data_IF_408018450903
#
_entry.id   IF_408018450903
#
_cell.length_a   1.000
_cell.length_b   1.000
_cell.length_c   1.000
_cell.angle_alpha   90.00
_cell.angle_beta   90.00
_cell.angle_gamma   90.00
#
_symmetry.space_group_name_H-M   'P 1'
#
loop_
_entity.id
_entity.type
_entity.pdbx_description
1 polymer ?
#
# COMPACT_ATOMS: atom_id res chain seq x y z
N UNK A 1 -17.63 -22.56 -11.17
CA UNK A 1 -16.14 -22.89 -10.08
C UNK A 1 -16.40 -21.72 -8.97
N UNK A 2 -17.19 -21.15 -8.83
CA UNK A 2 -17.22 -19.91 -7.81
C UNK A 2 -18.04 -20.46 -6.27
N UNK A 3 -18.61 -21.80 -7.09
CA UNK A 3 -19.66 -22.49 -5.42
C UNK A 3 -18.70 -23.45 -4.66
N UNK A 4 -17.51 -23.66 -5.42
CA UNK A 4 -16.89 -24.62 -4.82
C UNK A 4 -15.39 -24.24 -4.10
N UNK A 5 -15.16 -22.48 -4.00
CA UNK A 5 -14.04 -22.46 -3.09
C UNK A 5 -14.40 -21.56 -2.37
N UNK A 6 -13.88 -22.17 -1.02
CA UNK A 6 -14.03 -22.14 0.34
C UNK A 6 -13.66 -20.03 0.57
N UNK A 7 -12.76 -19.64 -0.21
CA UNK A 7 -11.89 -18.39 -0.39
C UNK A 7 -13.62 -17.30 -0.77
N UNK A 8 -14.02 -16.75 0.24
CA UNK A 8 -15.12 -15.53 0.43
C UNK A 8 -14.91 -14.46 -1.19
N UNK A 9 -13.76 -14.38 -1.26
CA UNK A 9 -13.40 -13.38 -2.35
C UNK A 9 -12.68 -13.86 -3.70
N UNK A 10 -12.59 -13.02 -4.39
CA UNK A 10 -12.01 -13.89 -5.84
C UNK A 10 -10.59 -13.09 -6.27
N UNK A 11 -10.44 -11.80 -5.29
CA UNK A 11 -9.40 -11.07 -5.41
C UNK A 11 -8.61 -10.97 -4.28
N UNK A 12 -6.96 -10.69 -4.18
CA UNK A 12 -6.30 -11.02 -3.20
C UNK A 12 -7.08 -9.83 -2.12
N UNK A 13 -7.63 -10.34 -0.72
CA UNK A 13 -8.13 -10.07 0.41
C UNK A 13 -7.37 -8.68 1.23
N UNK A 14 -7.88 -7.67 1.42
CA UNK A 14 -7.14 -6.75 2.24
C UNK A 14 -7.25 -5.98 3.22
N UNK A 15 -7.42 -7.56 3.96
CA UNK A 15 -7.47 -7.46 5.95
C UNK A 15 -8.87 -6.65 6.47
N UNK A 16 -9.11 -5.55 5.27
CA UNK A 16 -10.51 -4.93 5.76
C UNK A 16 -11.64 -5.34 5.55
N UNK A 17 -12.59 -6.08 5.67
CA UNK A 17 -13.74 -6.83 5.75
C UNK A 17 -14.67 -5.93 4.73
N UNK A 18 -15.14 -4.74 5.64
CA UNK A 18 -15.88 -3.45 4.38
C UNK A 18 -15.10 -3.39 2.87
N UNK A 19 -13.89 -2.74 3.15
CA UNK A 19 -13.68 -2.79 1.59
C UNK A 19 -13.47 -4.51 0.72
N UNK A 20 -13.07 -5.39 1.23
CA UNK A 20 -13.07 -7.03 0.94
C UNK A 20 -14.50 -7.14 -0.08
N UNK A 21 -15.76 -6.54 0.87
CA UNK A 21 -16.64 -6.96 0.29
C UNK A 21 -17.42 -5.86 -0.79
N UNK A 22 -16.87 -4.77 -0.62
CA UNK A 22 -17.16 -3.68 -1.52
C UNK A 22 -16.37 -4.28 -3.45
N UNK A 23 -14.90 -4.29 -2.88
CA UNK A 23 -14.02 -4.77 -4.13
C UNK A 23 -13.91 -6.14 -4.64
N UNK A 24 -14.72 -7.17 -3.33
CA UNK A 24 -14.06 -8.70 -3.66
C UNK A 24 -12.69 -8.45 -3.26
N UNK A 25 -12.12 -8.16 -2.95
CA UNK A 25 -10.61 -8.31 -2.80
C UNK A 25 -9.75 -7.85 -4.04
N UNK A 26 -8.76 -7.50 -4.22
CA UNK A 26 -7.84 -6.65 -5.06
C UNK A 26 -7.83 -7.84 -6.28
N UNK A 27 -8.56 -7.43 -7.52
CA UNK A 27 -8.47 -7.98 -8.74
C UNK A 27 -7.37 -8.27 -9.33
N UNK A 28 -7.07 -9.78 -9.77
CA UNK A 28 -5.93 -9.10 -11.23
C UNK A 28 -6.33 -8.41 -12.13
N UNK A 29 -4.65 -7.86 -12.78
CA UNK A 29 -4.64 -6.60 -13.39
C UNK A 29 -5.50 -5.56 -13.25
N UNK A 30 -5.72 -5.03 -11.97
CA UNK A 30 -6.12 -3.88 -11.59
C UNK A 30 -5.33 -3.00 -10.79
N UNK A 31 -5.36 -1.94 -11.11
CA UNK A 31 -4.39 -0.60 -10.83
C UNK A 31 -4.87 0.13 -9.85
N UNK A 32 -4.55 -0.06 -8.53
CA UNK A 32 -5.50 0.36 -7.14
C UNK A 32 -4.54 1.77 -7.00
N UNK A 33 -5.29 3.05 -6.56
CA UNK A 33 -4.50 3.82 -5.82
C UNK A 33 -5.25 4.47 -4.66
N UNK A 34 -4.12 4.70 -3.34
CA UNK A 34 -4.30 4.71 -2.20
C UNK A 34 -3.96 6.13 -2.16
N UNK A 35 -4.62 7.77 -2.10
CA UNK A 35 -4.46 8.57 -1.65
C UNK A 35 -4.48 8.77 -0.54
N UNK A 36 -3.99 9.60 0.55
CA UNK A 36 -3.68 10.54 0.98
C UNK A 36 -3.11 11.59 1.48
N UNK A 37 -3.15 12.55 1.99
CA UNK A 37 -2.41 13.39 2.98
C UNK A 37 -1.11 13.25 3.66
N UNK A 38 -0.29 14.05 3.53
CA UNK A 38 0.77 13.96 4.60
C UNK A 38 0.45 13.55 5.77
N UNK A 39 1.12 12.44 6.49
CA UNK A 39 1.35 12.03 7.81
C UNK A 39 0.03 11.49 8.41
N UNK A 40 -1.18 11.17 7.56
CA UNK A 40 -2.71 10.36 8.05
C UNK A 40 -2.56 8.89 8.13
N UNK A 41 -1.55 8.33 7.20
CA UNK A 41 -1.18 6.93 7.77
C UNK A 41 -1.35 6.01 6.32
N UNK A 42 -0.89 6.95 5.19
CA UNK A 42 -0.51 6.10 4.19
C UNK A 42 0.01 5.01 4.50
N UNK A 43 1.51 4.82 4.26
CA UNK A 43 2.49 4.11 4.86
C UNK A 43 1.91 3.17 5.77
N UNK A 44 1.16 3.46 7.07
CA UNK A 44 0.69 2.14 7.82
C UNK A 44 -0.69 1.33 7.33
N UNK A 45 -1.37 2.09 6.49
CA UNK A 45 -1.97 1.50 5.84
C UNK A 45 -1.84 0.21 5.12
N UNK A 46 -0.84 0.47 4.24
CA UNK A 46 -0.48 -0.38 3.23
C UNK A 46 0.22 -1.67 4.48
N UNK A 47 1.11 -1.18 5.42
CA UNK A 47 1.89 -2.06 5.88
C UNK A 47 0.51 -3.21 6.83
N UNK A 48 -0.56 -2.70 6.97
CA UNK A 48 -1.50 -3.12 7.86
C UNK A 48 -2.05 -4.45 6.70
N UNK A 49 -2.88 -3.72 5.39
CA UNK A 49 -2.86 -4.64 4.38
C UNK A 49 -1.58 -5.89 4.21
N UNK A 50 -0.24 -5.66 4.14
CA UNK A 50 0.58 -6.44 3.41
C UNK A 50 0.82 -7.63 4.99
N UNK A 51 0.75 -7.01 6.36
CA UNK A 51 0.86 -7.84 7.50
C UNK A 51 -0.41 -9.04 7.67
N UNK A 52 -1.74 -8.64 6.81
CA UNK A 52 -3.24 -9.46 7.10
C UNK A 52 -2.47 -10.64 5.13
N UNK A 53 -1.93 -9.68 4.22
CA UNK A 53 -1.43 -10.46 3.18
C UNK A 53 -0.74 -11.43 3.18
N UNK A 54 1.01 -11.26 3.76
CA UNK A 54 1.82 -11.83 3.68
C UNK A 54 2.03 -12.58 4.80
N UNK A 55 1.81 -12.08 5.98
CA UNK A 55 1.81 -12.45 7.34
C UNK A 55 0.71 -13.08 8.01
N UNK A 56 -0.64 -13.38 7.70
CA UNK A 56 -1.64 -14.08 8.05
C UNK A 56 -2.49 -14.83 6.82
N UNK A 57 -1.97 -14.36 6.11
CA UNK A 57 -2.25 -15.07 4.51
C UNK A 57 -1.59 -15.81 3.88
N UNK A 58 -0.08 -15.66 4.31
CA UNK A 58 0.72 -16.27 3.28
C UNK A 58 1.09 -16.42 1.83
N UNK A 59 0.03 -15.22 1.73
CA UNK A 59 0.13 -14.57 -0.21
C UNK A 59 1.42 -13.88 -0.39
N UNK A 60 2.20 -14.20 -1.43
CA UNK A 60 3.24 -13.53 -1.61
C UNK A 60 3.17 -12.47 -2.17
N UNK A 61 4.03 -11.29 -1.37
CA UNK A 61 3.64 -9.98 -1.85
C UNK A 61 4.67 -9.20 -1.76
N UNK A 62 5.06 -8.57 -2.73
CA UNK A 62 6.39 -7.33 -3.29
C UNK A 62 5.88 -6.30 -2.59
N UNK A 63 6.78 -5.16 -2.04
CA UNK A 63 6.37 -3.58 -1.90
C UNK A 63 7.85 -3.07 -2.20
N UNK A 64 7.79 -1.75 -2.86
CA UNK A 64 8.73 -0.93 -3.25
C UNK A 64 8.57 0.14 -2.35
N UNK A 65 9.33 0.06 -1.33
CA UNK A 65 9.56 1.55 -0.57
C UNK A 65 10.41 2.63 -0.69
N UNK A 66 10.07 3.87 -1.30
CA UNK A 66 11.10 4.71 -2.11
C UNK A 66 11.14 5.46 -1.29
N UNK A 67 10.58 5.78 -0.32
CA UNK A 67 10.44 6.70 0.76
C UNK A 67 11.13 6.55 2.39
N UNK A 68 10.94 5.43 2.53
CA UNK A 68 11.82 4.63 3.97
C UNK A 68 12.56 3.56 3.80
N UNK A 69 13.66 3.44 4.28
CA UNK A 69 14.30 2.17 4.48
C UNK A 69 14.08 1.10 4.93
N UNK A 70 14.59 -0.04 4.60
CA UNK A 70 13.86 -1.58 5.24
C UNK A 70 13.87 -2.09 6.22
N UNK A 71 14.90 -0.92 7.03
CA UNK A 71 15.28 -0.79 8.68
C UNK A 71 13.87 -0.24 9.36
N UNK A 72 13.26 0.32 9.09
CA UNK A 72 12.31 1.09 9.41
C UNK A 72 10.98 0.56 9.12
N UNK A 73 10.66 0.38 7.59
CA UNK A 73 9.63 -1.16 7.52
C UNK A 73 9.72 -1.83 8.61
N UNK A 74 10.77 -2.56 8.58
CA UNK A 74 10.89 -3.63 9.50
C UNK A 74 10.16 -3.68 10.68
N UNK A 75 10.91 -2.32 11.44
CA UNK A 75 10.13 -1.72 12.45
C UNK A 75 9.11 -1.28 12.81
N UNK A 76 8.46 -1.09 11.75
CA UNK A 76 6.84 -0.80 11.48
C UNK A 76 6.03 -1.81 12.15
N UNK A 77 6.36 -2.79 10.59
CA UNK A 77 6.03 -4.35 10.89
C UNK A 77 5.82 -4.88 12.09
N UNK A 78 6.98 -5.05 13.14
CA UNK A 78 7.07 -5.38 13.91
C UNK A 78 6.34 -4.83 15.01
N UNK A 79 6.24 -3.65 14.85
CA UNK A 79 5.45 -3.12 15.77
C UNK A 79 3.55 -3.44 15.67
N UNK A 80 3.59 -3.12 14.56
CA UNK A 80 1.78 -3.73 14.04
C UNK A 80 1.69 -5.40 14.48
N UNK A 81 2.24 -6.58 14.38
CA UNK A 81 2.45 -7.29 14.37
C UNK A 81 2.61 -8.35 15.88
N UNK A 82 3.35 -7.59 16.53
CA UNK A 82 3.06 -7.56 18.28
C UNK A 82 2.62 -6.59 18.49
N UNK A 83 1.81 -5.64 18.23
CA UNK A 83 1.06 -5.12 19.16
C UNK A 83 1.47 -4.37 20.14
N UNK A 84 2.72 -3.73 20.08
CA UNK A 84 3.66 -3.06 20.82
C UNK A 84 4.05 -1.75 20.08
N UNK A 85 3.55 -0.49 20.27
CA UNK A 85 3.71 0.29 19.95
C UNK A 85 5.25 0.91 19.88
N UNK A 86 5.07 1.93 18.45
CA UNK A 86 6.55 1.61 17.87
C UNK A 86 7.06 2.73 18.76
N UNK A 87 6.72 3.97 19.82
CA UNK A 87 7.82 4.74 20.88
C UNK A 87 8.56 3.72 21.44
N UNK A 88 7.54 2.54 22.00
CA UNK A 88 8.29 1.44 23.36
C UNK A 88 9.14 0.76 22.60
N UNK A 89 9.02 0.30 21.19
CA UNK A 89 9.98 -0.08 20.87
C UNK A 89 11.09 0.51 20.84
N UNK A 90 11.31 1.27 20.18
CA UNK A 90 12.31 2.37 20.02
C UNK A 90 12.99 2.94 21.19
N UNK A 91 12.59 3.60 22.08
CA UNK A 91 12.95 3.60 23.84
C UNK A 91 13.65 2.50 24.65
N UNK A 92 13.01 1.24 23.66
CA UNK A 92 13.79 -0.11 24.53
C UNK A 92 13.02 -0.41 25.94
N UNK A 93 12.20 0.54 26.49
CA UNK A 93 11.59 -0.12 27.40
C UNK A 93 10.59 -1.09 27.64
N UNK A 94 10.96 -2.16 27.57
CA UNK A 94 10.58 -3.74 27.37
C UNK A 94 9.88 -4.07 28.85
N UNK A 95 8.83 -4.53 29.03
CA UNK A 95 8.58 -5.64 29.62
C UNK A 95 8.87 -7.21 29.26
N UNK A 96 9.06 -8.33 30.45
CA UNK A 96 9.71 -9.57 29.58
C UNK A 96 8.16 -10.01 28.81
N UNK A 97 6.38 -9.82 29.29
CA UNK A 97 5.69 -9.89 28.19
C UNK A 97 5.89 -9.65 26.55
N UNK A 98 6.48 -8.44 26.21
CA UNK A 98 7.11 -7.48 25.43
C UNK A 98 7.68 -8.37 24.36
N UNK A 99 9.02 -8.75 25.22
CA UNK A 99 10.07 -9.50 24.50
C UNK A 99 9.32 -10.69 23.99
N UNK A 100 8.57 -11.61 24.57
CA UNK A 100 8.04 -12.73 24.31
C UNK A 100 7.05 -12.50 22.32
N UNK A 101 5.87 -11.13 22.81
CA UNK A 101 5.15 -11.02 21.71
C UNK A 101 6.02 -10.54 20.28
N UNK A 102 7.52 -9.90 20.59
CA UNK A 102 8.03 -9.37 19.98
C UNK A 102 8.98 -10.37 18.91
N UNK A 103 9.10 -11.50 19.80
CA UNK A 103 9.59 -13.21 19.66
C UNK A 103 9.05 -13.43 18.62
N UNK A 104 7.69 -13.64 18.65
CA UNK A 104 6.72 -14.14 17.99
C UNK A 104 6.20 -13.72 17.02
N UNK A 105 6.50 -12.53 17.20
CA UNK A 105 5.68 -11.42 15.63
C UNK A 105 7.63 -11.56 14.53
N UNK A 106 8.79 -11.63 15.38
CA UNK A 106 9.75 -11.81 14.30
C UNK A 106 9.45 -12.98 13.50
N UNK A 107 9.33 -13.93 14.40
CA UNK A 107 9.64 -15.10 13.81
C UNK A 107 8.15 -15.51 12.50
N UNK A 108 7.29 -14.92 13.32
CA UNK A 108 5.87 -14.75 11.81
C UNK A 108 6.26 -13.97 10.40
N UNK A 109 7.19 -12.79 10.68
CA UNK A 109 7.67 -11.86 9.80
C UNK A 109 8.47 -12.45 8.95
N UNK A 110 9.43 -13.78 9.90
CA UNK A 110 10.79 -14.28 8.98
C UNK A 110 10.55 -14.90 8.20
N UNK A 111 9.15 -15.80 8.53
CA UNK A 111 8.42 -17.02 7.55
C UNK A 111 7.18 -16.30 6.46
N UNK A 112 7.02 -14.82 6.56
CA UNK A 112 6.16 -14.15 5.42
C UNK A 112 6.54 -14.24 4.41
N UNK A 113 6.19 -14.16 3.03
CA UNK A 113 6.53 -14.46 1.97
C UNK A 113 6.26 -12.58 1.10
N UNK A 114 7.31 -11.81 2.28
CA UNK A 114 7.38 -10.75 2.44
C UNK A 114 8.47 -10.07 1.37
N UNK A 115 8.59 -9.04 0.10
CA UNK A 115 9.97 -9.60 -0.55
C UNK A 115 9.77 -7.80 -0.34
N UNK A 116 10.67 -6.78 0.41
CA UNK A 116 10.36 -5.49 0.14
C UNK A 116 12.29 -4.97 -0.35
N UNK A 117 11.82 -4.11 -1.17
CA UNK A 117 12.55 -3.08 -2.33
C UNK A 117 12.82 -1.76 -1.66
N UNK A 118 13.61 -1.13 -1.22
CA UNK A 118 13.86 0.12 -0.65
C UNK A 118 15.04 1.02 -1.36
N UNK A 119 14.84 1.25 -2.41
CA UNK A 119 15.58 1.81 -3.54
C UNK A 119 15.49 3.23 -3.80
N UNK A 120 15.85 3.96 -2.79
CA UNK A 120 15.08 5.44 -3.55
C UNK A 120 15.99 5.78 -5.32
N UNK A 121 14.99 6.74 -5.40
CA UNK A 121 14.63 7.34 -6.84
C UNK A 121 14.79 5.80 -8.12
N UNK A 122 14.30 5.41 -7.55
CA UNK A 122 13.66 4.21 -9.01
C UNK A 122 13.76 4.54 -9.85
N UNK A 123 14.15 4.38 -11.16
CA UNK A 123 13.71 4.51 -12.18
C UNK A 123 11.97 3.90 -12.61
N UNK A 124 11.20 4.46 -13.67
CA UNK A 124 10.50 3.47 -13.62
C UNK A 124 10.60 2.11 -14.15
N UNK A 125 11.55 2.05 -15.14
CA UNK A 125 11.76 0.74 -15.69
C UNK A 125 12.82 -0.14 -15.19
N UNK A 126 13.28 0.23 -13.91
CA UNK A 126 13.75 -0.81 -12.57
C UNK A 126 12.90 -1.21 -12.06
N UNK A 127 11.48 -0.64 -11.70
CA UNK A 127 10.28 -1.08 -11.25
C UNK A 127 10.10 -2.41 -11.88
N UNK A 128 9.93 -1.69 -13.29
CA UNK A 128 9.03 -2.93 -14.16
C UNK A 128 10.06 -4.37 -14.12
N UNK A 129 11.11 -3.87 -14.30
CA UNK A 129 12.15 -4.90 -14.06
C UNK A 129 12.24 -6.27 -12.51
N UNK A 130 11.92 -5.22 -11.79
CA UNK A 130 12.07 -5.85 -10.55
C UNK A 130 10.64 -7.05 -10.22
N UNK A 131 9.81 -6.22 -10.49
CA UNK A 131 8.38 -6.73 -10.44
C UNK A 131 8.23 -8.21 -11.36
N UNK A 132 8.52 -7.94 -12.50
CA UNK A 132 8.41 -9.29 -13.35
C UNK A 132 9.94 -10.14 -12.71
N UNK A 133 11.29 -10.07 -12.10
CA UNK A 133 11.59 -11.44 -11.25
C UNK A 133 10.67 -11.28 -10.07
N UNK A 134 10.13 -10.58 -9.48
CA UNK A 134 9.33 -11.26 -8.23
C UNK A 134 8.18 -11.78 -8.86
N UNK A 135 7.40 -11.42 -9.78
CA UNK A 135 6.51 -12.45 -10.14
C UNK A 135 6.68 -13.90 -10.45
N UNK A 136 7.78 -14.09 -11.22
CA UNK A 136 8.64 -15.02 -11.96
C UNK A 136 9.66 -15.95 -10.87
N UNK A 137 9.91 -15.35 -9.94
CA UNK A 137 11.34 -16.47 -9.27
C UNK A 137 10.35 -16.25 -8.24
N UNK A 138 9.75 -15.50 -7.39
CA UNK A 138 8.47 -15.32 -5.87
C UNK A 138 7.23 -15.92 -5.84
N UNK A 139 6.69 -15.96 -7.12
CA UNK A 139 5.51 -16.33 -7.40
C UNK A 139 4.69 -14.97 -6.37
N UNK A 140 4.99 -13.85 -6.29
CA UNK A 140 4.29 -12.63 -6.48
C UNK A 140 2.70 -12.41 -6.67
N UNK A 141 2.04 -11.83 -6.11
CA UNK A 141 0.65 -12.50 -6.09
C UNK A 141 -0.28 -10.58 -6.30
N UNK A 142 0.80 -10.03 -5.36
CA UNK A 142 -0.04 -8.46 -5.33
C UNK A 142 1.41 -7.96 -5.12
N UNK A 143 1.78 -6.46 -5.59
CA UNK A 143 2.83 -5.62 -5.37
C UNK A 143 2.81 -4.02 -5.15
N UNK A 144 2.93 -3.07 -3.86
CA UNK A 144 2.45 -2.36 -3.19
C UNK A 144 3.81 -1.39 -3.35
N UNK A 145 3.74 -0.28 -4.09
CA UNK A 145 4.30 1.03 -4.33
C UNK A 145 4.47 2.36 -3.22
N UNK A 146 5.59 2.55 -2.53
CA UNK A 146 5.23 3.84 -1.92
C UNK A 146 6.14 5.01 -1.68
N UNK A 147 5.84 5.99 -2.72
CA UNK A 147 4.94 6.55 -3.41
C UNK A 147 4.99 6.86 -4.79
N UNK A 148 4.32 6.44 -5.51
CA UNK A 148 4.05 7.17 -7.22
C UNK A 148 5.15 8.52 -7.57
N UNK A 149 4.80 9.75 -6.79
CA UNK A 149 5.65 10.86 -6.31
C UNK A 149 7.22 10.77 -6.38
N UNK A 150 7.81 9.87 -6.30
CA UNK A 150 9.05 9.41 -5.75
C UNK A 150 9.71 8.53 -7.13
N UNK A 151 8.85 8.17 -8.37
CA UNK A 151 9.74 7.24 -9.07
C UNK A 151 9.66 8.09 -10.17
N UNK A 152 11.24 7.87 -10.64
CA UNK A 152 11.69 8.59 -11.65
C UNK A 152 11.92 7.83 -13.49
N UNK A 153 11.21 9.10 -13.73
CA UNK A 153 11.03 8.83 -15.22
C UNK A 153 11.74 9.30 -16.30
N UNK A 154 11.71 9.22 -17.71
CA UNK A 154 13.06 9.09 -18.19
C UNK A 154 12.88 10.66 -18.22
N UNK A 155 12.09 11.04 -18.81
CA UNK A 155 12.19 12.62 -18.61
C UNK A 155 11.84 13.48 -17.39
N UNK A 156 13.13 13.90 -16.92
CA UNK A 156 12.91 14.13 -15.49
C UNK A 156 12.41 15.88 -15.77
N UNK A 157 12.58 16.59 -16.81
CA UNK A 157 12.35 17.94 -17.15
C UNK A 157 10.58 18.00 -17.61
N UNK A 158 10.35 16.95 -18.14
CA UNK A 158 9.08 17.08 -17.99
C UNK A 158 8.15 17.98 -17.07
N UNK A 159 6.85 18.29 -17.00
CA UNK A 159 5.52 19.14 -16.18
C UNK A 159 5.58 17.22 -15.23
N UNK A 160 5.49 18.07 -14.34
CA UNK A 160 5.11 16.65 -12.49
C UNK A 160 3.63 15.99 -13.43
N UNK A 161 2.71 16.72 -13.75
CA UNK A 161 1.59 16.18 -14.29
C UNK A 161 1.53 15.07 -15.06
N UNK A 162 2.89 15.28 -16.21
CA UNK A 162 2.98 14.21 -17.17
C UNK A 162 3.84 12.93 -16.87
N UNK A 163 4.81 13.59 -15.82
CA UNK A 163 5.38 12.60 -15.06
C UNK A 163 4.50 11.30 -14.47
N UNK A 164 3.59 12.16 -14.31
CA UNK A 164 2.74 11.10 -13.14
C UNK A 164 1.80 10.12 -14.30
N UNK A 165 1.20 10.79 -15.50
CA UNK A 165 0.52 10.10 -16.36
C UNK A 165 1.50 9.01 -17.25
N UNK A 166 2.90 9.11 -17.32
CA UNK A 166 3.82 8.44 -17.72
C UNK A 166 3.66 6.76 -16.85
N UNK A 167 4.05 7.53 -15.18
CA UNK A 167 3.90 6.56 -14.45
C UNK A 167 2.58 5.88 -14.38
N UNK A 168 1.46 6.39 -14.35
CA UNK A 168 0.43 6.12 -14.05
C UNK A 168 0.05 4.78 -14.86
N UNK A 169 -0.18 5.05 -16.46
CA UNK A 169 -0.17 4.41 -18.05
C UNK A 169 0.96 3.17 -17.48
N UNK A 170 1.87 3.66 -17.28
CA UNK A 170 2.94 2.14 -17.11
C UNK A 170 2.36 1.51 -16.17
N UNK A 171 1.88 2.07 -15.15
CA UNK A 171 1.62 0.79 -13.62
C UNK A 171 0.69 0.06 -14.16
N UNK A 172 -0.06 0.54 -14.79
CA UNK A 172 -1.64 0.17 -15.49
C UNK A 172 -1.09 -1.40 -16.19
N UNK A 173 -0.67 -0.94 -17.08
CA UNK A 173 -0.11 -1.46 -17.73
C UNK A 173 0.69 -2.63 -17.65
N UNK A 174 1.69 -2.38 -16.56
CA UNK A 174 2.40 -3.61 -15.62
C UNK A 174 1.41 -4.48 -15.36
N UNK A 175 0.45 -3.85 -14.48
CA UNK A 175 -0.81 -4.75 -13.81
C UNK A 175 -1.68 -5.68 -14.75
N UNK A 176 -1.73 -5.34 -15.74
CA UNK A 176 -1.96 -6.22 -17.16
C UNK A 176 -1.53 -7.44 -17.05
N UNK A 177 -0.14 -6.80 -17.66
CA UNK A 177 0.91 -8.14 -18.00
C UNK A 177 1.57 -8.76 -16.89
N UNK A 178 1.37 -8.52 -15.89
CA UNK A 178 1.56 -9.51 -14.49
C UNK A 178 0.52 -10.18 -14.37
N UNK A 179 -0.88 -9.87 -14.76
CA UNK A 179 -1.90 -10.54 -14.47
C UNK A 179 -2.36 -10.51 -12.52
N UNK A 180 -1.45 -9.25 -12.32
CA UNK A 180 -1.95 -9.74 -10.60
C UNK A 180 -2.47 -7.81 -10.10
N UNK A 181 -2.50 -7.55 -9.05
CA UNK A 181 -3.07 -6.44 -8.73
C UNK A 181 -1.88 -5.57 -8.40
N UNK A 182 -1.62 -3.97 -8.81
CA UNK A 182 -0.37 -3.20 -8.23
C UNK A 182 -1.33 -1.98 -7.21
N UNK A 183 -0.92 -1.99 -6.46
CA UNK A 183 -1.43 -0.97 -4.87
C UNK A 183 -0.36 0.15 -5.12
N UNK A 184 -0.44 1.50 -5.49
CA UNK A 184 0.39 2.74 -5.82
C UNK A 184 -0.22 3.61 -4.70
N UNK A 185 0.62 3.91 -3.77
CA UNK A 185 0.14 4.93 -2.87
C UNK A 185 0.62 6.49 -3.54
N UNK A 186 0.00 7.24 -3.28
CA UNK A 186 -0.30 8.66 -3.87
C UNK A 186 -0.58 9.86 -2.69
N UNK A 187 0.07 10.52 -2.92
CA UNK A 187 -0.45 12.12 -1.94
C UNK A 187 -1.14 13.25 -2.42
N UNK A 188 -1.91 13.35 -1.69
CA UNK A 188 -3.26 14.13 -2.01
C UNK A 188 -2.96 15.76 -1.80
N UNK A 189 -3.07 16.82 -2.46
CA UNK A 189 -3.19 17.72 -2.47
C UNK A 189 -3.28 18.96 -1.10
N UNK A 190 -2.78 20.10 -1.09
CA UNK A 190 -2.95 20.65 0.08
C UNK A 190 -4.68 21.24 0.44
N UNK A 191 -5.35 21.37 -1.09
CA UNK A 191 -6.57 21.78 -0.95
C UNK A 191 -7.39 20.78 -0.12
N UNK A 192 -7.48 19.39 0.29
CA UNK A 192 -8.37 18.75 0.85
C UNK A 192 -8.35 18.29 1.59
N UNK A 193 -6.99 19.68 2.84
CA UNK A 193 -7.12 19.81 4.45
C UNK A 193 -8.41 20.53 4.78
N UNK A 194 -8.62 18.91 5.64
CA UNK A 194 -9.98 19.21 7.04
C UNK A 194 -11.41 18.86 6.03
N UNK A 195 -11.14 18.41 5.13
CA UNK A 195 -12.43 17.98 3.54
C UNK A 195 -11.85 16.70 3.60
N UNK A 196 -13.02 15.93 3.05
CA UNK A 196 -13.05 14.55 2.72
C UNK A 196 -12.17 14.60 0.91
N UNK A 197 -10.96 13.99 1.04
CA UNK A 197 -10.38 13.95 -0.50
C UNK A 197 -11.43 13.22 -1.53
N UNK A 198 -11.05 14.21 -2.90
CA UNK A 198 -11.79 14.09 -4.11
C UNK A 198 -10.82 13.57 -4.92
N UNK A 199 -11.39 13.17 -6.05
CA UNK A 199 -10.23 12.03 -7.63
C UNK A 199 -9.57 13.55 -7.87
N UNK A 200 -10.22 14.63 -7.62
CA UNK A 200 -9.47 15.83 -8.44
C UNK A 200 -7.99 16.63 -7.54
N UNK A 201 -8.12 16.15 -6.36
CA UNK A 201 -7.21 16.57 -5.70
C UNK A 201 -5.68 15.35 -5.84
N UNK A 202 -6.22 14.22 -6.42
CA UNK A 202 -4.81 13.50 -6.75
C UNK A 202 -3.83 14.29 -7.42
N UNK A 203 -2.35 14.22 -7.13
CA UNK A 203 -1.64 14.85 -7.76
C UNK A 203 -1.44 14.25 -9.30
N UNK A 204 -1.59 14.88 -10.37
CA UNK A 204 -1.60 14.89 -11.71
C UNK A 204 -2.94 14.12 -11.63
N UNK A 205 -3.96 14.20 -11.65
CA UNK A 205 -5.53 13.75 -10.92
C UNK A 205 -6.09 13.18 -12.16
N UNK A 206 -5.85 13.69 -13.41
CA UNK A 206 -6.77 13.12 -14.75
C UNK A 206 -6.33 11.99 -15.03
N UNK A 207 -4.73 11.70 -15.08
CA UNK A 207 -4.30 10.40 -15.85
C UNK A 207 -4.43 9.65 -14.37
N UNK A 208 -4.60 9.56 -13.33
CA UNK A 208 -4.47 8.41 -12.16
C UNK A 208 -5.82 8.02 -12.34
N UNK A 209 -6.91 9.13 -12.53
CA UNK A 209 -8.00 8.97 -12.54
C UNK A 209 -8.51 8.27 -13.60
N UNK A 210 -8.14 8.39 -14.90
CA UNK A 210 -8.23 7.46 -15.90
C UNK A 210 -8.00 6.30 -16.06
N UNK A 211 -6.45 6.16 -15.39
CA UNK A 211 -5.92 4.72 -15.27
C UNK A 211 -5.93 3.78 -14.47
N UNK A 212 -6.65 4.50 -13.22
CA UNK A 212 -6.81 3.27 -11.99
C UNK A 212 -8.03 2.60 -12.33
N UNK A 213 -8.42 1.50 -11.89
CA UNK A 213 -9.90 0.77 -11.75
C UNK A 213 -10.30 1.10 -10.73
N UNK A 214 -9.43 1.15 -9.07
CA UNK A 214 -9.72 1.44 -7.87
C UNK A 214 -8.92 2.41 -6.95
N UNK A 215 -9.79 3.61 -6.31
CA UNK A 215 -9.35 4.84 -5.92
C UNK A 215 -9.86 5.11 -4.62
N UNK A 216 -9.07 5.12 -3.48
CA UNK A 216 -9.30 4.89 -2.10
C UNK A 216 -8.81 5.99 -1.74
N UNK A 217 -9.37 6.88 -0.81
CA UNK A 217 -8.89 7.91 -0.05
C UNK A 217 -8.95 7.22 1.76
N UNK A 218 -7.74 7.94 2.43
CA UNK A 218 -8.24 8.07 3.89
C UNK A 218 -7.77 9.60 4.19
N UNK A 219 -8.86 9.51 5.08
CA UNK A 219 -9.47 10.76 5.53
C UNK A 219 -9.36 10.64 6.97
N UNK A 220 -8.77 11.32 7.31
CA UNK A 220 -8.86 11.53 9.53
C UNK A 220 -9.33 12.95 9.44
N UNK A 221 -10.24 13.20 10.84
CA UNK A 221 -10.09 14.54 11.44
C UNK A 221 -9.18 14.67 12.48
N UNK A 222 -8.27 15.83 12.02
CA UNK A 222 -7.37 16.05 12.85
C UNK A 222 -7.88 16.88 14.31
N UNK A 223 -7.93 15.86 14.87
CA UNK A 223 -8.06 16.29 16.48
C UNK A 223 -6.72 16.27 17.22
N UNK A 224 -6.44 17.79 17.95
CA UNK A 224 -4.61 17.94 18.26
C UNK A 224 -4.60 17.39 19.25
N UNK A 225 -5.32 17.36 20.09
CA UNK A 225 -5.47 17.46 21.67
C UNK A 225 -4.68 16.48 22.26
N UNK A 226 -4.62 15.09 22.01
CA UNK A 226 -4.17 14.00 22.02
C UNK A 226 -3.20 12.84 21.58
N UNK A 227 -1.80 13.42 21.14
CA UNK A 227 -1.29 12.11 20.36
C UNK A 227 -1.19 10.71 20.19
N UNK A 228 -1.74 10.21 21.85
CA UNK A 228 -1.96 9.02 22.03
C UNK A 228 -2.99 8.54 21.82
N UNK A 229 -4.15 9.58 21.47
CA UNK A 229 -5.74 9.12 21.60
C UNK A 229 -6.28 8.20 20.00
N UNK A 230 -6.66 6.79 20.04
CA UNK A 230 -6.94 6.29 19.48
C UNK A 230 -7.67 7.03 18.60
N UNK A 231 -7.22 7.66 16.91
CA UNK A 231 -8.33 8.54 16.01
C UNK A 231 -8.71 7.44 14.84
N UNK A 232 -10.10 7.54 14.91
CA UNK A 232 -10.94 7.34 13.91
C UNK A 232 -10.36 7.58 12.15
N UNK A 233 -10.23 6.80 11.43
CA UNK A 233 -9.98 6.94 9.98
C UNK A 233 -10.87 6.14 8.98
N UNK A 234 -11.17 7.30 7.98
CA UNK A 234 -12.45 6.67 6.93
C UNK A 234 -11.57 5.94 6.23
N UNK A 235 -11.81 4.86 5.36
CA UNK A 235 -11.39 4.79 3.93
C UNK A 235 -12.49 4.99 2.46
N UNK A 236 -12.46 5.45 1.98
CA UNK A 236 -13.60 6.18 0.83
C UNK A 236 -13.13 5.34 -0.38
N UNK A 237 -14.10 4.66 -0.73
CA UNK A 237 -13.45 4.06 -1.88
C UNK A 237 -14.31 5.01 -3.30
N UNK A 238 -13.49 6.22 -3.71
CA UNK A 238 -14.03 6.81 -4.53
C UNK A 238 -13.98 6.62 -6.45
N UNK A 239 -13.43 5.98 -6.74
CA UNK A 239 -13.62 5.19 -7.63
C UNK A 239 -13.15 3.36 -7.63
N UNK A 240 -14.28 2.76 -8.45
CA UNK A 240 -14.35 1.58 -8.29
C UNK A 240 -14.95 1.07 -10.45
N UNK A 241 -14.25 0.56 -10.59
CA UNK A 241 -14.62 0.43 -12.34
C UNK A 241 -15.09 -1.04 -12.25
N UNK A 242 -14.76 -1.75 -12.01
CA UNK A 242 -16.36 -3.29 -11.32
C UNK A 242 -16.83 -3.41 -10.71
N UNK A 243 -17.32 -2.13 -9.87
CA UNK A 243 -18.08 -2.32 -8.73
C UNK A 243 -20.02 -1.68 -9.31
N UNK A 244 -20.85 -1.70 -8.45
CA UNK A 244 -22.01 -1.07 -8.25
C UNK A 244 -22.29 -0.04 -8.33
#
# INVERSE_FOLDING_TARGET
KRYKSRNQFTGVPSGFSKLDTMTSGFQNSEFIVIGARPSIGKTALALSMMEYIAVDQQIPCGFFSLEMSYELIGQRLLSQVSRIPGNKLRSGFLQMQDFQRLQDAAGRCYNAPLFIIDTPNMKLLDIRAMARRLVANQGVKIIFIDYIGLIVTEDRSAPVFEQVAEISKSLKALARELAIPIVALSQVSRDAEGNEPTLAQIRGSGAVEQDADVVIFIHRDRKRDDPYEVQEAKLIVAKQRNGA
#
